data_IF_355590623351
#
_entry.id   IF_355590623351
#
_cell.length_a   1.000
_cell.length_b   1.000
_cell.length_c   1.000
_cell.angle_alpha   90.00
_cell.angle_beta   90.00
_cell.angle_gamma   90.00
#
_symmetry.space_group_name_H-M   'P 1'
#
loop_
_entity.id
_entity.type
_entity.pdbx_description
1 polymer ?
#
# COMPACT_ATOMS: atom_id res chain seq x y z
N UNK A 1 -0.84 -48.34 11.11
CA UNK A 1 0.03 -48.14 12.85
C UNK A 1 1.56 -49.48 12.60
N UNK A 2 2.76 -49.26 12.62
CA UNK A 2 2.97 -50.73 13.54
C UNK A 2 2.92 -50.78 14.89
N UNK A 3 2.74 -51.71 15.36
CA UNK A 3 2.58 -51.91 17.01
C UNK A 3 4.21 -51.65 17.26
N UNK A 4 4.31 -50.42 18.66
CA UNK A 4 5.07 -50.26 19.28
C UNK A 4 5.40 -49.11 18.70
N UNK A 5 4.87 -47.73 18.30
CA UNK A 5 5.62 -46.72 17.60
C UNK A 5 4.76 -45.69 19.01
N UNK A 6 5.72 -44.76 19.97
CA UNK A 6 5.10 -43.92 20.80
C UNK A 6 4.34 -42.87 19.70
N UNK A 7 3.06 -42.64 20.02
CA UNK A 7 2.08 -41.46 19.48
C UNK A 7 2.61 -40.06 19.85
N UNK A 8 3.31 -39.60 19.17
CA UNK A 8 3.13 -37.79 18.40
C UNK A 8 2.08 -36.93 19.21
N UNK A 9 1.29 -37.03 20.03
CA UNK A 9 0.31 -36.37 20.22
C UNK A 9 0.71 -34.92 20.25
N UNK A 10 -0.44 -34.28 19.86
CA UNK A 10 -0.66 -32.68 20.06
C UNK A 10 -0.18 -31.92 21.33
N UNK A 11 0.62 -31.05 21.63
CA UNK A 11 0.82 -30.43 22.76
C UNK A 11 0.25 -29.32 22.50
N UNK A 12 -0.25 -28.30 23.55
CA UNK A 12 -1.00 -27.18 23.97
C UNK A 12 0.14 -26.15 23.43
N UNK A 13 1.56 -26.61 23.53
CA UNK A 13 2.72 -25.48 22.81
C UNK A 13 3.13 -26.05 21.34
N UNK A 14 2.58 -26.75 20.91
CA UNK A 14 2.63 -27.59 19.42
C UNK A 14 1.21 -26.66 18.99
N UNK A 15 0.22 -26.72 19.55
CA UNK A 15 -0.63 -25.95 18.66
C UNK A 15 -0.73 -24.49 18.71
N UNK A 16 -0.20 -24.03 19.75
CA UNK A 16 -0.08 -22.41 20.22
C UNK A 16 1.23 -21.89 18.83
N UNK A 17 2.05 -22.64 18.66
CA UNK A 17 3.49 -22.41 17.47
C UNK A 17 2.45 -22.29 16.18
N UNK A 18 1.30 -23.28 16.01
CA UNK A 18 1.12 -23.32 14.44
C UNK A 18 -0.09 -22.20 14.82
N UNK A 19 -0.66 -22.00 15.45
CA UNK A 19 -1.82 -20.56 15.41
C UNK A 19 -1.03 -19.67 15.00
N UNK A 20 0.15 -19.18 15.82
CA UNK A 20 0.68 -17.90 15.72
C UNK A 20 1.68 -17.47 15.01
N UNK A 21 2.44 -18.82 14.03
CA UNK A 21 2.77 -18.65 13.12
C UNK A 21 2.70 -19.32 11.53
N UNK A 22 1.28 -19.90 11.11
CA UNK A 22 0.60 -20.22 10.29
C UNK A 22 0.23 -18.99 9.83
N UNK A 23 0.40 -18.76 8.35
CA UNK A 23 0.44 -17.38 7.23
C UNK A 23 2.05 -16.86 6.99
N UNK A 24 2.76 -17.01 8.36
CA UNK A 24 3.50 -16.02 8.47
C UNK A 24 5.29 -16.77 7.97
N UNK A 25 5.14 -17.66 8.07
CA UNK A 25 6.33 -18.51 7.87
C UNK A 25 5.89 -19.52 6.90
N UNK A 26 6.83 -20.24 6.11
CA UNK A 26 6.57 -21.12 5.15
C UNK A 26 6.32 -22.46 5.68
N UNK A 27 4.77 -23.50 5.14
CA UNK A 27 4.85 -24.66 6.31
C UNK A 27 5.63 -25.88 6.18
N UNK A 28 7.13 -25.77 5.50
CA UNK A 28 7.82 -26.43 5.46
C UNK A 28 8.63 -26.07 6.94
N UNK A 29 8.58 -25.21 7.47
CA UNK A 29 9.72 -24.41 8.77
C UNK A 29 9.06 -24.48 9.36
N UNK A 30 7.48 -24.68 9.47
CA UNK A 30 6.40 -25.15 10.58
C UNK A 30 6.59 -26.72 10.92
N UNK A 31 6.82 -27.58 9.70
CA UNK A 31 7.07 -29.03 9.93
C UNK A 31 8.32 -28.74 10.58
N UNK A 32 9.33 -28.63 10.12
CA UNK A 32 10.50 -28.55 10.46
C UNK A 32 10.65 -28.44 12.22
N UNK A 33 10.24 -27.22 12.76
CA UNK A 33 10.02 -26.79 13.78
C UNK A 33 9.28 -28.10 14.96
N UNK A 34 8.03 -28.38 14.52
CA UNK A 34 7.42 -29.12 15.23
C UNK A 34 7.79 -30.21 15.20
N UNK A 35 8.83 -30.55 14.30
CA UNK A 35 9.12 -31.97 14.04
C UNK A 35 8.15 -32.70 13.70
N UNK A 36 7.06 -32.48 12.83
CA UNK A 36 6.04 -33.24 12.19
C UNK A 36 5.95 -33.39 11.00
N UNK A 37 5.17 -34.14 10.25
CA UNK A 37 4.91 -34.57 9.09
C UNK A 37 3.88 -33.41 8.35
N UNK A 38 4.15 -32.84 7.19
CA UNK A 38 3.25 -32.14 6.78
C UNK A 38 1.70 -32.68 6.30
N UNK A 39 1.64 -33.56 6.58
CA UNK A 39 0.07 -34.04 6.21
C UNK A 39 -0.60 -33.89 7.94
N UNK A 40 0.53 -34.11 9.20
CA UNK A 40 -0.05 -34.02 10.69
C UNK A 40 -0.54 -32.49 11.02
N UNK A 41 0.38 -31.65 10.18
CA UNK A 41 0.16 -30.06 9.99
C UNK A 41 -1.15 -29.90 9.25
N UNK A 42 -1.64 -30.13 8.22
CA UNK A 42 -2.66 -30.04 7.58
C UNK A 42 -4.06 -30.57 8.32
N UNK A 43 -4.18 -31.53 8.80
CA UNK A 43 -5.26 -32.02 9.37
C UNK A 43 -5.38 -31.01 11.20
N UNK A 44 -4.36 -30.82 11.39
CA UNK A 44 -4.46 -30.39 12.79
C UNK A 44 -4.90 -28.80 12.37
N UNK A 45 -4.37 -27.79 11.16
CA UNK A 45 -4.77 -26.63 10.65
C UNK A 45 -6.26 -26.84 10.36
N UNK A 46 -6.90 -27.84 10.15
CA UNK A 46 -8.03 -28.46 9.56
C UNK A 46 -8.89 -28.47 10.76
N UNK A 47 -8.62 -29.37 11.84
CA UNK A 47 -9.05 -28.95 13.31
C UNK A 47 -9.18 -27.84 13.94
N UNK A 48 -8.14 -27.09 13.52
CA UNK A 48 -8.13 -25.61 14.36
C UNK A 48 -9.41 -24.89 13.59
N UNK A 49 -9.48 -24.69 12.02
CA UNK A 49 -10.42 -23.92 11.12
C UNK A 49 -12.10 -24.52 11.63
N UNK A 50 -11.94 -25.62 12.24
CA UNK A 50 -13.17 -26.48 12.46
C UNK A 50 -14.19 -25.78 14.26
N UNK A 51 -12.79 -25.37 14.66
CA UNK A 51 -12.67 -25.06 15.40
C UNK A 51 -13.07 -23.22 15.92
N UNK A 52 -13.63 -22.97 14.36
CA UNK A 52 -13.39 -21.21 14.86
C UNK A 52 -12.14 -20.55 14.57
N UNK A 53 -11.07 -21.16 14.42
CA UNK A 53 -9.60 -20.24 14.60
C UNK A 53 -9.08 -20.41 13.01
N UNK A 54 -8.88 -19.22 13.05
CA UNK A 54 -8.36 -19.04 11.21
C UNK A 54 -7.25 -18.97 11.01
N UNK A 55 -6.63 -20.24 10.82
CA UNK A 55 -5.28 -20.84 10.26
C UNK A 55 -5.17 -21.14 8.79
N UNK A 56 -4.05 -20.43 8.21
CA UNK A 56 -3.81 -20.62 6.62
C UNK A 56 -2.74 -20.82 7.05
N UNK A 57 -2.00 -22.35 6.12
CA UNK A 57 -0.58 -22.84 5.92
C UNK A 57 -0.03 -22.30 4.70
N UNK A 58 -0.77 -21.42 3.69
CA UNK A 58 0.15 -20.83 3.02
C UNK A 58 0.83 -19.78 3.30
N UNK A 59 1.83 -19.27 3.01
CA UNK A 59 2.41 -18.29 3.56
C UNK A 59 2.24 -16.89 1.99
N UNK A 60 2.61 -16.11 3.11
CA UNK A 60 2.90 -14.51 2.45
C UNK A 60 3.74 -14.01 2.74
N UNK A 61 4.48 -13.62 1.52
CA UNK A 61 5.61 -13.10 0.95
C UNK A 61 4.93 -11.29 0.66
N UNK A 62 5.08 -10.61 1.55
CA UNK A 62 4.98 -8.80 1.11
C UNK A 62 5.53 -8.82 -0.19
N UNK A 63 5.30 -7.74 -1.24
CA UNK A 63 6.27 -7.39 -2.25
C UNK A 63 6.30 -6.11 -2.29
N UNK A 64 5.65 -5.72 -1.47
CA UNK A 64 6.05 -3.69 -1.44
C UNK A 64 7.03 -3.52 -0.46
N UNK A 65 7.97 -2.65 -0.89
CA UNK A 65 8.96 -1.79 0.56
C UNK A 65 8.38 -0.59 0.53
N UNK A 66 9.24 -0.25 1.60
CA UNK A 66 8.43 1.38 2.25
C UNK A 66 9.64 2.33 1.08
N UNK A 67 9.31 3.14 0.70
CA UNK A 67 9.42 4.88 -0.11
C UNK A 67 10.49 5.30 0.97
N UNK A 68 11.74 5.61 0.32
CA UNK A 68 12.43 6.11 1.76
C UNK A 68 12.28 7.67 2.00
N UNK A 69 11.61 8.06 0.87
CA UNK A 69 11.00 9.53 0.94
C UNK A 69 9.74 9.54 1.91
N UNK A 70 8.82 8.90 1.66
CA UNK A 70 7.51 9.21 2.80
C UNK A 70 7.43 7.87 3.51
N UNK A 71 7.69 6.61 3.50
CA UNK A 71 7.76 5.84 4.57
C UNK A 71 6.55 4.92 3.92
N UNK A 72 6.02 5.41 3.21
CA UNK A 72 4.35 4.77 2.65
C UNK A 72 4.98 3.71 1.93
N UNK A 73 4.67 2.35 1.76
CA UNK A 73 4.92 1.37 1.12
C UNK A 73 3.97 1.43 -0.21
N UNK A 74 4.90 0.82 -1.20
CA UNK A 74 5.08 0.82 -2.28
C UNK A 74 5.10 -0.46 -3.54
N UNK A 75 4.66 -0.83 -4.23
CA UNK A 75 4.87 -1.36 -5.39
C UNK A 75 5.29 -1.09 -6.45
N UNK A 76 6.41 -0.20 -6.79
CA UNK A 76 6.57 0.72 -7.76
C UNK A 76 7.19 1.62 -7.23
N UNK A 77 8.69 1.52 -7.07
CA UNK A 77 9.52 2.07 -6.88
C UNK A 77 9.97 2.65 -8.22
N UNK A 78 10.88 3.63 -8.66
CA UNK A 78 10.57 4.34 -10.15
C UNK A 78 12.40 3.97 -9.92
N UNK A 79 12.91 4.66 -10.84
CA UNK A 79 14.23 4.70 -11.22
C UNK A 79 15.18 5.54 -10.42
N UNK A 80 14.46 6.51 -9.57
CA UNK A 80 15.00 7.52 -8.08
C UNK A 80 14.72 6.79 -6.99
N UNK A 81 14.20 5.33 -7.42
CA UNK A 81 14.39 4.66 -5.52
C UNK A 81 13.10 5.11 -4.81
N UNK A 82 12.27 6.15 -5.62
CA UNK A 82 11.13 6.55 -4.86
C UNK A 82 9.99 6.35 -5.46
N UNK A 83 8.67 6.02 -4.19
CA UNK A 83 7.44 5.73 -5.14
C UNK A 83 6.73 6.74 -5.87
N UNK A 84 6.01 6.79 -6.78
CA UNK A 84 5.16 7.44 -7.80
C UNK A 84 4.50 8.61 -6.96
N UNK A 85 4.14 8.76 -6.18
CA UNK A 85 2.87 9.80 -5.56
C UNK A 85 4.40 10.85 -4.79
N UNK A 86 5.74 10.12 -4.28
CA UNK A 86 6.72 11.28 -4.19
C UNK A 86 6.77 11.86 -5.57
N UNK A 87 7.53 11.23 -6.41
CA UNK A 87 7.62 12.17 -7.92
C UNK A 87 6.63 13.06 -8.56
N UNK A 88 5.43 12.70 -8.34
CA UNK A 88 4.63 13.53 -8.32
C UNK A 88 4.07 14.99 -7.29
N UNK A 89 4.62 14.72 -6.46
CA UNK A 89 5.09 15.53 -5.59
C UNK A 89 5.51 16.77 -5.74
N UNK A 90 6.86 16.47 -6.09
CA UNK A 90 7.92 16.97 -6.57
C UNK A 90 8.06 17.75 -7.99
N UNK A 91 6.96 17.01 -8.98
CA UNK A 91 6.81 17.37 -10.02
C UNK A 91 5.48 18.80 -10.13
N UNK A 92 4.70 18.67 -8.98
CA UNK A 92 3.67 19.50 -8.80
C UNK A 92 4.14 20.77 -7.79
N UNK A 93 5.04 20.38 -7.26
CA UNK A 93 6.28 21.92 -6.80
C UNK A 93 7.26 22.38 -7.57
N UNK A 94 7.35 21.90 -8.71
CA UNK A 94 8.47 22.61 -9.72
C UNK A 94 7.27 23.06 -10.73
N UNK A 95 6.16 23.05 -10.66
CA UNK A 95 5.19 23.51 -11.54
C UNK A 95 5.32 24.86 -10.97
N UNK A 96 4.21 24.95 -9.82
CA UNK A 96 3.84 25.81 -8.82
C UNK A 96 5.01 26.75 -8.72
N UNK A 97 6.25 26.48 -8.39
CA UNK A 97 7.65 27.33 -8.37
C UNK A 97 7.62 27.71 -9.60
N UNK A 98 7.19 27.46 -10.48
CA UNK A 98 7.35 27.86 -12.39
C UNK A 98 6.07 28.99 -12.72
N UNK A 99 4.90 28.38 -12.18
CA UNK A 99 4.18 29.48 -12.06
C UNK A 99 4.53 30.58 -11.27
N UNK A 100 5.32 30.81 -10.02
CA UNK A 100 5.41 31.90 -8.79
C UNK A 100 6.21 32.86 -9.62
N UNK A 101 7.29 32.39 -10.66
CA UNK A 101 8.07 33.06 -11.11
C UNK A 101 7.70 33.71 -12.14
N UNK A 102 6.46 33.17 -12.82
CA UNK A 102 5.47 33.47 -13.77
C UNK A 102 4.61 34.87 -13.35
N UNK A 103 4.27 34.53 -12.18
CA UNK A 103 2.86 35.84 -11.43
C UNK A 103 3.68 36.93 -11.87
N UNK A 104 4.91 37.49 -11.43
CA UNK A 104 5.69 38.74 -11.24
C UNK A 104 5.15 39.66 -12.70
N UNK A 105 5.27 38.77 -13.50
CA UNK A 105 5.34 38.67 -15.09
C UNK A 105 4.34 39.80 -16.10
N UNK A 106 3.03 39.46 -15.07
CA UNK A 106 1.80 40.07 -15.42
C UNK A 106 1.45 41.20 -15.02
N UNK A 107 0.41 41.92 -16.18
CA UNK A 107 0.04 43.30 -15.51
C UNK A 107 -0.89 43.09 -14.24
N UNK A 108 -0.56 44.26 -13.58
CA UNK A 108 -1.32 44.52 -12.56
C UNK A 108 -2.21 43.91 -12.05
N UNK A 109 -3.57 44.46 -13.36
CA UNK A 109 -5.20 44.25 -13.01
C UNK A 109 -5.33 42.28 -13.51
N UNK A 110 -4.36 41.67 -14.80
CA UNK A 110 -4.46 40.82 -14.54
C UNK A 110 -4.25 39.31 -13.45
N UNK A 111 -2.73 39.80 -12.41
CA UNK A 111 -2.17 39.44 -11.60
C UNK A 111 -2.97 39.44 -10.41
N UNK A 112 -4.09 40.71 -10.09
CA UNK A 112 -5.06 40.94 -9.33
C UNK A 112 -6.43 39.83 -9.59
N UNK A 113 -7.05 39.34 -10.56
CA UNK A 113 -7.34 38.71 -11.07
C UNK A 113 -7.04 37.19 -10.29
N UNK A 114 -6.16 36.37 -10.62
CA UNK A 114 -5.31 35.24 -10.24
C UNK A 114 -5.59 35.05 -8.57
N UNK A 115 -5.16 36.30 -7.75
CA UNK A 115 -4.77 36.46 -6.30
C UNK A 115 -6.41 36.20 -6.06
N UNK A 116 -7.56 36.45 -6.44
CA UNK A 116 -9.19 36.65 -6.38
C UNK A 116 -9.57 35.37 -6.35
N UNK A 117 -8.51 34.56 -7.62
CA UNK A 117 -9.54 33.11 -7.93
C UNK A 117 -8.72 32.21 -7.58
N UNK A 118 -7.80 32.23 -6.18
CA UNK A 118 -6.58 31.30 -6.30
C UNK A 118 -7.60 29.86 -5.36
N UNK A 119 -8.35 30.40 -4.56
CA UNK A 119 -8.99 29.42 -3.48
C UNK A 119 -9.54 28.43 -4.45
N UNK A 120 -10.31 28.95 -5.89
CA UNK A 120 -11.11 28.52 -6.45
C UNK A 120 -10.30 27.11 -7.75
N UNK A 121 -9.12 26.92 -7.60
CA UNK A 121 -8.20 26.35 -8.43
C UNK A 121 -7.83 24.95 -7.99
N UNK A 122 -9.22 24.39 -6.86
CA UNK A 122 -9.14 22.77 -6.69
C UNK A 122 -9.34 22.03 -7.33
N UNK A 123 -8.46 20.93 -7.81
CA UNK A 123 -8.76 19.41 -8.49
C UNK A 123 -9.54 18.89 -7.83
N UNK A 124 -10.67 18.23 -8.87
CA UNK A 124 -11.55 17.33 -8.06
C UNK A 124 -10.54 15.83 -7.57
N UNK A 125 -10.46 15.33 -6.63
CA UNK A 125 -9.95 14.70 -5.42
C UNK A 125 -11.03 12.99 -5.65
N UNK A 126 -10.08 12.30 -5.81
CA UNK A 126 -11.28 10.79 -5.91
C UNK A 126 -10.61 10.57 -4.18
N UNK A 127 -11.65 9.89 -3.37
CA UNK A 127 -11.60 9.47 -1.71
C UNK A 127 -10.84 8.29 -1.92
N UNK A 128 -9.97 8.55 -0.97
CA UNK A 128 -9.03 7.20 -0.58
C UNK A 128 -9.80 6.41 -0.59
N UNK A 129 -8.87 4.73 -0.85
CA UNK A 129 -9.85 3.66 -0.23
C UNK A 129 -10.10 2.95 0.84
N UNK A 130 -10.94 2.79 1.42
CA UNK A 130 -11.37 2.34 2.61
C UNK A 130 -10.30 1.06 2.89
N UNK A 131 -9.89 0.94 4.11
CA UNK A 131 -9.00 -0.19 4.96
C UNK A 131 -9.91 -0.84 4.93
N UNK A 132 -9.50 -2.24 4.48
CA UNK A 132 -10.26 -3.82 4.57
C UNK A 132 -10.61 -4.04 6.12
N UNK A 133 -11.93 -4.41 5.90
CA UNK A 133 -11.72 -5.49 6.90
C UNK A 133 -11.45 -6.70 7.51
N UNK A 134 -10.58 -7.17 8.58
CA UNK A 134 -9.42 -7.84 8.82
C UNK A 134 -9.74 -9.13 9.77
N UNK A 135 -11.54 -8.82 10.28
CA UNK A 135 -11.91 -9.52 11.26
C UNK A 135 -12.42 -11.08 10.75
N UNK A 136 -11.63 -11.66 11.69
CA UNK A 136 -11.90 -13.18 11.22
C UNK A 136 -11.00 -14.08 10.18
N UNK A 137 -10.45 -12.66 9.55
CA UNK A 137 -9.41 -13.39 8.37
C UNK A 137 -7.96 -14.23 9.14
N UNK A 138 -7.82 -15.13 8.57
CA UNK A 138 -6.38 -15.53 8.54
C UNK A 138 -4.89 -14.60 8.60
N UNK A 139 -4.07 -14.94 9.09
CA UNK A 139 -2.63 -14.21 8.86
C UNK A 139 -2.56 -13.67 7.47
N UNK A 140 -2.51 -14.73 6.35
CA UNK A 140 -2.48 -14.82 5.46
C UNK A 140 -3.32 -14.00 4.42
N UNK A 141 -4.67 -14.17 4.71
CA UNK A 141 -5.97 -13.34 3.91
C UNK A 141 -5.84 -11.72 4.32
N UNK A 142 -4.99 -11.38 5.97
CA UNK A 142 -5.12 -10.17 6.24
C UNK A 142 -4.14 -9.60 5.22
N UNK A 143 -2.61 -9.95 6.12
CA UNK A 143 -1.57 -9.45 4.95
C UNK A 143 -1.60 -9.62 3.41
N UNK A 144 -2.61 -10.09 2.95
CA UNK A 144 -2.65 -9.86 1.45
C UNK A 144 -3.86 -8.66 1.44
N UNK A 145 -4.92 -8.76 2.29
CA UNK A 145 -5.71 -7.69 1.91
C UNK A 145 -5.24 -6.09 2.25
N UNK A 146 -4.40 -6.12 3.44
CA UNK A 146 -3.68 -5.01 3.67
C UNK A 146 -2.73 -4.44 2.63
N UNK A 147 -1.69 -5.22 2.25
CA UNK A 147 -0.99 -5.32 0.69
C UNK A 147 -1.79 -4.66 -0.05
N UNK A 148 -2.79 -5.27 -0.80
CA UNK A 148 -3.81 -4.90 -1.78
C UNK A 148 -4.44 -3.43 -1.31
N UNK A 149 -4.59 -3.24 -0.30
CA UNK A 149 -5.02 -2.15 -0.32
C UNK A 149 -3.96 -0.80 -0.13
N UNK A 150 -2.81 -1.29 0.51
CA UNK A 150 -2.00 0.05 0.22
C UNK A 150 -1.69 -0.02 -1.20
N UNK A 151 -1.54 -0.94 -1.85
CA UNK A 151 -1.50 -0.49 -3.66
C UNK A 151 -2.64 0.28 -3.93
N UNK A 152 -3.77 0.41 -3.52
CA UNK A 152 -5.18 0.92 -4.30
C UNK A 152 -4.85 2.30 -3.74
N UNK A 153 -4.53 2.61 -2.43
CA UNK A 153 -4.05 4.09 -1.55
C UNK A 153 -3.12 4.83 -2.34
N UNK A 154 -1.65 4.16 -2.81
CA UNK A 154 -0.84 4.28 -3.80
C UNK A 154 -1.27 4.72 -5.21
N UNK A 155 -2.03 4.17 -5.68
CA UNK A 155 -3.12 4.34 -7.19
C UNK A 155 -3.51 5.41 -7.13
N UNK A 156 -4.62 5.63 -5.93
CA UNK A 156 -5.60 6.35 -6.01
C UNK A 156 -4.84 7.78 -5.68
N UNK A 157 -3.91 7.69 -4.80
CA UNK A 157 -3.04 8.95 -4.31
C UNK A 157 -2.31 9.74 -5.84
N UNK A 158 -1.57 8.32 -6.46
CA UNK A 158 -0.69 8.88 -7.83
C UNK A 158 -1.68 9.55 -8.72
N UNK A 159 -3.02 8.94 -9.03
CA UNK A 159 -4.27 9.39 -10.36
C UNK A 159 -4.99 10.90 -9.36
N UNK A 160 -4.94 11.03 -8.33
CA UNK A 160 -5.08 12.77 -7.60
C UNK A 160 -4.40 13.65 -7.84
N UNK A 161 -2.68 13.37 -7.58
CA UNK A 161 -1.78 14.11 -8.26
C UNK A 161 -1.26 14.18 -9.92
N UNK A 162 -1.68 13.22 -10.75
CA UNK A 162 -1.58 13.33 -12.27
C UNK A 162 -2.72 14.77 -12.66
N UNK A 163 -4.23 14.27 -12.18
CA UNK A 163 -4.92 15.39 -12.10
C UNK A 163 -4.32 17.03 -11.92
N UNK A 164 -4.12 16.93 -10.83
CA UNK A 164 -3.39 18.39 -9.87
C UNK A 164 -2.29 18.79 -10.95
N UNK A 165 -1.68 18.12 -11.12
CA UNK A 165 -0.40 18.12 -12.31
C UNK A 165 -0.88 18.96 -13.58
N UNK A 166 -1.88 18.65 -14.02
CA UNK A 166 -2.56 18.32 -15.14
C UNK A 166 -3.01 20.05 -15.33
N UNK A 167 -3.93 20.28 -14.37
CA UNK A 167 -4.50 21.46 -14.10
C UNK A 167 -3.34 22.39 -13.81
N UNK A 168 -2.23 22.37 -13.00
CA UNK A 168 -1.25 23.21 -12.28
C UNK A 168 -0.54 23.27 -13.96
N UNK A 169 -0.27 22.45 -15.02
CA UNK A 169 0.49 22.90 -15.82
C UNK A 169 -0.82 23.41 -17.13
N UNK A 170 -1.48 23.39 -17.13
CA UNK A 170 -2.85 24.27 -17.97
C UNK A 170 -2.72 25.77 -17.29
N UNK A 171 -2.77 25.66 -16.05
CA UNK A 171 -2.72 27.58 -15.44
C UNK A 171 -1.09 27.27 -15.77
N UNK A 172 -0.42 27.25 -15.98
CA UNK A 172 1.44 27.56 -16.19
C UNK A 172 1.14 28.48 -17.76
N UNK A 173 0.55 27.21 -18.32
CA UNK A 173 0.32 27.94 -20.09
C UNK A 173 -0.13 28.61 -20.02
N UNK A 174 -1.43 29.15 -19.23
CA UNK A 174 -2.29 30.25 -19.74
C UNK A 174 -1.61 31.29 -19.22
N UNK A 175 -0.85 31.23 -18.10
CA UNK A 175 -0.01 32.38 -17.71
C UNK A 175 1.09 32.83 -18.51
N UNK A 176 1.26 31.94 -19.03
CA UNK A 176 3.13 32.24 -19.78
C UNK A 176 2.66 32.65 -21.08
N UNK A 177 1.26 32.26 -21.83
CA UNK A 177 0.52 33.19 -22.95
C UNK A 177 0.73 34.54 -22.63
N UNK A 178 -0.22 34.70 -21.27
CA UNK A 178 -0.50 36.35 -21.49
C UNK A 178 0.88 37.07 -20.94
N UNK A 179 1.77 36.26 -20.92
CA UNK A 179 3.56 37.60 -19.96
C UNK A 179 3.91 37.49 -21.45
N UNK A 180 3.64 36.65 -22.46
CA UNK A 180 4.06 36.69 -24.23
C UNK A 180 3.95 37.89 -24.72
N UNK A 181 2.31 38.00 -23.97
CA UNK A 181 1.35 38.80 -25.60
C UNK A 181 1.70 40.47 -25.38
#
# INVERSE_FOLDING_TARGET
>A
MRRGGRRNDWKVADERYLIENAGRIPRREICQHLRRSSESVKQKAKALRMQGIPVSLRHYRPRLEPCPSCGCLSGHLGRDGICEPCRRREQLANIHAGIAELLPRLPLDERDTYEKTEAETESRRDPMPKAPNTEGLSYYERAKAEEAHALACEECLAGNLRREIKAAQKRKERISKKVNQ
#
